data_IF_684410499851
#
_entry.id   IF_684410499851
#
_cell.length_a   1.000
_cell.length_b   1.000
_cell.length_c   1.000
_cell.angle_alpha   90.00
_cell.angle_beta   90.00
_cell.angle_gamma   90.00
#
_symmetry.space_group_name_H-M   'P 1'
#
loop_
_entity.id
_entity.type
_entity.pdbx_description
1 polymer ?
#
# COMPACT_ATOMS: atom_id res chain seq x y z
N UNK A 1 -13.64 -44.22 -75.24
CA UNK A 1 -13.91 -43.50 -74.01
C UNK A 1 -14.28 -43.92 -72.29
N UNK A 2 -12.87 -44.65 -72.46
CA UNK A 2 -11.59 -44.31 -71.70
C UNK A 2 -12.10 -43.50 -70.13
N UNK A 3 -11.53 -43.96 -69.27
CA UNK A 3 -10.54 -44.13 -68.03
C UNK A 3 -10.14 -42.77 -68.28
N UNK A 4 -11.27 -41.79 -67.73
CA UNK A 4 -10.88 -40.22 -67.25
C UNK A 4 -11.04 -39.62 -66.27
N UNK A 5 -11.73 -40.22 -65.48
CA UNK A 5 -12.56 -39.69 -64.41
C UNK A 5 -12.44 -39.93 -62.80
N UNK A 6 -11.52 -41.39 -62.67
CA UNK A 6 -10.70 -42.01 -61.52
C UNK A 6 -9.67 -40.90 -60.96
N UNK A 7 -8.80 -40.29 -62.22
CA UNK A 7 -7.75 -39.59 -61.95
C UNK A 7 -7.71 -38.07 -61.14
N UNK A 8 -8.90 -37.64 -60.83
CA UNK A 8 -8.83 -36.28 -60.52
C UNK A 8 -9.31 -36.21 -58.83
N UNK A 9 -9.41 -37.23 -58.67
CA UNK A 9 -9.83 -37.23 -56.69
C UNK A 9 -8.69 -38.00 -55.92
N UNK A 10 -7.03 -38.09 -56.81
CA UNK A 10 -6.21 -38.85 -55.99
C UNK A 10 -5.27 -37.67 -56.07
N UNK A 11 -5.42 -36.50 -56.43
CA UNK A 11 -3.94 -35.02 -55.97
C UNK A 11 -5.12 -34.22 -55.11
N UNK A 12 -5.57 -34.24 -54.22
CA UNK A 12 -5.99 -33.55 -53.36
C UNK A 12 -6.14 -34.03 -52.10
N UNK A 13 -4.93 -35.35 -51.92
CA UNK A 13 -4.40 -35.40 -50.60
C UNK A 13 -2.99 -34.97 -49.87
N UNK A 14 -2.60 -34.06 -50.95
CA UNK A 14 -1.01 -33.64 -50.26
C UNK A 14 -1.29 -32.24 -50.03
N UNK A 15 -1.94 -31.76 -49.01
CA UNK A 15 -2.04 -30.38 -48.94
C UNK A 15 -1.68 -30.90 -47.08
N UNK A 16 -0.54 -31.46 -46.53
CA UNK A 16 0.13 -31.31 -45.05
C UNK A 16 0.03 -30.05 -44.61
N UNK A 17 -1.05 -29.29 -43.73
CA UNK A 17 -0.84 -28.43 -42.80
C UNK A 17 -0.18 -28.94 -42.03
N UNK A 18 0.85 -29.02 -41.95
CA UNK A 18 1.95 -28.76 -41.19
C UNK A 18 1.52 -27.10 -40.30
N UNK A 19 0.55 -27.11 -39.37
CA UNK A 19 0.36 -26.55 -38.51
C UNK A 19 1.34 -26.54 -37.78
N UNK A 20 2.29 -25.82 -37.27
CA UNK A 20 3.32 -25.30 -35.88
C UNK A 20 2.28 -25.06 -35.16
N UNK A 21 2.07 -26.52 -34.05
CA UNK A 21 1.37 -26.53 -32.90
C UNK A 21 2.54 -25.93 -32.04
N UNK A 22 2.75 -24.30 -31.94
CA UNK A 22 3.18 -23.88 -30.42
C UNK A 22 2.14 -23.94 -30.06
N UNK A 23 1.97 -24.63 -29.07
CA UNK A 23 1.38 -24.75 -27.40
C UNK A 23 2.12 -23.63 -27.44
N UNK A 24 0.85 -22.43 -26.84
CA UNK A 24 0.35 -20.97 -26.80
C UNK A 24 0.31 -21.26 -24.77
N UNK A 25 1.81 -21.59 -24.11
CA UNK A 25 1.56 -21.43 -22.80
C UNK A 25 1.07 -20.03 -22.63
N UNK A 26 -0.92 -20.64 -22.35
CA UNK A 26 -1.34 -19.33 -21.51
C UNK A 26 -0.29 -19.33 -20.49
N UNK A 27 0.23 -17.84 -20.16
CA UNK A 27 0.89 -17.10 -19.65
C UNK A 27 -0.61 -16.06 -19.25
N UNK A 28 -0.86 -17.55 -18.03
CA UNK A 28 -2.11 -16.68 -17.07
C UNK A 28 -1.83 -15.91 -16.54
N UNK A 29 -1.96 -14.61 -17.15
CA UNK A 29 -1.14 -13.27 -16.08
C UNK A 29 -2.07 -12.71 -15.13
N UNK A 30 -1.31 -13.05 -14.09
CA UNK A 30 -1.90 -13.24 -12.75
C UNK A 30 -2.29 -11.43 -12.91
N UNK A 31 -3.80 -11.09 -12.25
CA UNK A 31 -4.14 -9.91 -12.26
C UNK A 31 -3.26 -9.12 -11.44
N UNK A 32 -3.26 -7.73 -12.76
CA UNK A 32 -1.71 -6.89 -11.36
C UNK A 32 -2.40 -6.64 -10.14
N UNK A 33 -1.29 -7.13 -9.06
CA UNK A 33 -2.04 -7.04 -7.54
C UNK A 33 -1.67 -5.25 -7.08
N UNK A 34 -2.96 -4.79 -6.30
CA UNK A 34 -3.29 -3.31 -6.18
C UNK A 34 -2.44 -3.30 -4.75
N UNK A 35 -1.58 -2.24 -5.00
CA UNK A 35 -1.23 -2.08 -3.62
C UNK A 35 -1.52 -0.59 -3.13
N UNK A 36 -1.45 -0.61 -1.65
CA UNK A 36 -1.45 0.45 -0.98
C UNK A 36 -0.77 0.91 -0.38
N UNK A 37 -0.06 2.01 -0.20
CA UNK A 37 0.72 2.81 0.63
C UNK A 37 0.94 3.85 1.75
N UNK A 38 1.28 4.06 2.98
CA UNK A 38 1.20 5.04 3.94
C UNK A 38 1.74 4.58 4.90
N UNK A 39 1.01 5.13 6.04
CA UNK A 39 1.58 5.56 7.41
C UNK A 39 0.84 4.40 8.39
N UNK A 40 1.58 3.52 9.19
CA UNK A 40 0.53 2.10 10.25
C UNK A 40 0.11 3.71 11.85
N UNK A 41 -1.05 4.04 11.11
CA UNK A 41 -1.26 4.97 12.63
C UNK A 41 -2.15 4.64 13.71
N UNK A 42 -2.85 3.29 13.60
CA UNK A 42 -3.29 2.83 14.58
C UNK A 42 -3.67 1.05 14.18
N UNK A 43 -2.90 0.04 15.38
CA UNK A 43 -3.05 -1.19 15.43
C UNK A 43 -3.86 -1.76 16.42
N UNK A 44 -5.12 -2.65 15.55
CA UNK A 44 -5.51 -3.98 16.83
C UNK A 44 -5.19 -5.06 16.67
N UNK A 45 -5.92 -6.09 17.51
CA UNK A 45 -5.53 -7.47 17.29
C UNK A 45 -4.92 -7.85 16.14
N UNK A 46 -6.12 -7.64 14.99
CA UNK A 46 -6.27 -8.71 13.42
C UNK A 46 -6.15 -7.50 12.47
N UNK A 47 -6.38 -5.91 12.51
CA UNK A 47 -5.29 -4.95 12.03
C UNK A 47 -4.92 -3.68 12.15
N UNK A 48 -4.36 -2.95 10.93
CA UNK A 48 -3.49 -1.85 11.38
C UNK A 48 -4.20 -1.02 10.40
N UNK A 49 -4.42 -0.13 10.50
CA UNK A 49 -4.90 1.34 10.14
C UNK A 49 -3.78 2.31 9.07
N UNK A 50 -4.08 2.03 8.01
CA UNK A 50 -3.09 2.52 7.32
C UNK A 50 -3.58 3.63 6.49
N UNK A 51 -2.82 5.12 7.01
CA UNK A 51 -3.51 6.42 6.04
C UNK A 51 -2.17 6.81 4.87
N UNK A 52 -3.35 7.24 3.58
CA UNK A 52 -2.05 7.80 2.51
C UNK A 52 -1.36 9.13 2.80
N UNK A 53 -0.44 8.88 2.16
CA UNK A 53 0.60 10.05 2.13
C UNK A 53 0.41 11.54 1.26
N UNK A 54 -0.76 10.99 0.87
CA UNK A 54 -1.40 11.78 -0.04
C UNK A 54 -2.77 12.14 -0.48
N UNK A 55 -3.66 13.41 -0.79
CA UNK A 55 -5.08 13.48 -0.78
C UNK A 55 -5.45 12.06 -2.21
N UNK A 56 -6.89 12.28 -1.90
CA UNK A 56 -7.09 10.84 -3.23
C UNK A 56 -7.39 12.00 -4.31
N UNK A 57 -7.31 11.63 -5.54
CA UNK A 57 -7.36 12.12 -7.15
C UNK A 57 -8.56 12.63 -7.10
N UNK A 58 -8.68 13.88 -7.56
CA UNK A 58 -9.85 15.04 -7.35
C UNK A 58 -10.85 14.92 -5.72
N UNK A 59 -9.86 14.81 -4.80
CA UNK A 59 -10.56 14.65 -3.69
C UNK A 59 -9.68 15.48 -2.69
N UNK A 60 -10.16 16.38 -1.63
CA UNK A 60 -9.24 17.32 -0.85
C UNK A 60 -9.20 16.15 0.57
N UNK A 61 -9.61 15.27 0.70
CA UNK A 61 -9.12 13.91 1.75
C UNK A 61 -8.49 13.64 1.36
N UNK A 62 -7.72 12.52 2.34
CA UNK A 62 -6.71 11.82 2.72
C UNK A 62 -7.46 10.58 2.66
N UNK A 63 -6.61 9.49 1.94
CA UNK A 63 -7.37 7.99 1.56
C UNK A 63 -7.14 7.35 3.47
N UNK A 64 -7.47 6.22 3.97
CA UNK A 64 -7.63 5.48 4.80
C UNK A 64 -8.10 4.39 4.73
N UNK A 65 -7.40 2.89 5.45
CA UNK A 65 -7.77 2.09 5.02
C UNK A 65 -7.33 0.94 6.23
N UNK A 66 -8.17 0.24 6.80
CA UNK A 66 -8.30 -0.68 8.38
C UNK A 66 -7.73 -2.16 6.70
N UNK A 67 -6.88 -2.86 7.23
CA UNK A 67 -5.94 -3.48 6.45
C UNK A 67 -6.38 -4.77 7.60
N UNK A 68 -6.56 -6.23 7.55
CA UNK A 68 -6.57 -7.30 8.41
C UNK A 68 -5.21 -8.12 7.88
N UNK A 69 -3.86 -8.22 9.10
CA UNK A 69 -3.25 -8.49 8.37
C UNK A 69 -2.62 -10.05 9.62
N UNK A 70 -1.59 -11.14 9.00
CA UNK A 70 -1.35 -11.86 10.04
C UNK A 70 0.42 -11.43 10.56
N UNK A 71 0.73 -10.68 9.83
CA UNK A 71 2.12 -9.73 10.88
C UNK A 71 1.89 -9.55 12.14
N UNK A 72 2.69 -9.54 13.21
CA UNK A 72 2.24 -9.35 14.65
C UNK A 72 3.85 -8.23 14.31
N UNK A 73 4.71 -8.37 14.10
CA UNK A 73 5.78 -7.36 14.05
C UNK A 73 5.85 -5.62 13.22
N UNK A 74 4.59 -5.81 12.92
CA UNK A 74 3.95 -4.39 12.26
C UNK A 74 3.52 -3.53 13.73
N UNK A 75 4.17 -2.05 13.54
CA UNK A 75 4.13 -1.07 14.47
C UNK A 75 3.59 0.74 13.88
N UNK A 76 2.72 0.96 15.47
CA UNK A 76 2.68 2.19 14.61
C UNK A 76 3.71 3.43 14.38
N UNK A 77 3.76 4.03 13.57
CA UNK A 77 4.49 5.29 12.87
C UNK A 77 5.29 4.63 11.07
N UNK A 78 5.11 2.84 11.23
CA UNK A 78 6.63 2.70 10.04
C UNK A 78 5.51 2.88 9.25
N UNK A 79 6.08 3.03 7.88
CA UNK A 79 5.66 3.45 6.45
C UNK A 79 5.87 1.69 5.41
N UNK A 80 4.32 1.84 5.33
CA UNK A 80 4.35 0.37 4.52
C UNK A 80 3.97 -0.19 3.01
N UNK A 81 4.02 -0.82 2.48
CA UNK A 81 3.13 -0.91 1.05
C UNK A 81 2.31 -2.30 1.14
N UNK A 82 1.18 -2.04 0.94
CA UNK A 82 0.45 -3.54 1.07
C UNK A 82 0.32 -3.66 -0.04
N UNK A 83 -0.14 -5.28 -0.18
CA UNK A 83 -0.50 -5.68 -1.21
C UNK A 83 -2.43 -6.40 -0.95
N UNK A 84 -3.17 -5.63 -1.71
CA UNK A 84 -4.34 -5.78 -1.24
C UNK A 84 -5.18 -7.46 -1.78
N UNK A 85 -5.83 -7.93 -0.91
CA UNK A 85 -6.65 -9.41 -1.29
C UNK A 85 -8.06 -9.10 -1.19
N UNK A 86 -8.80 -9.63 -2.42
CA UNK A 86 -9.68 -9.77 -2.46
C UNK A 86 -10.93 -8.18 -2.47
N UNK A 87 -12.35 -8.13 -2.13
CA UNK A 87 -13.15 -6.77 -2.25
C UNK A 87 -12.52 -5.88 -0.98
N UNK A 88 -12.53 -4.71 -1.41
CA UNK A 88 -12.52 -3.49 -0.25
C UNK A 88 -13.93 -2.68 -0.10
N UNK A 89 -14.68 -3.12 1.06
CA UNK A 89 -15.82 -2.43 1.49
C UNK A 89 -15.12 -0.65 1.15
N UNK A 90 -16.15 0.26 0.83
CA UNK A 90 -16.10 1.48 0.21
C UNK A 90 -16.79 2.43 1.25
N UNK A 91 -16.30 2.24 2.48
CA UNK A 91 -16.47 2.70 3.69
C UNK A 91 -14.80 3.76 3.68
N UNK A 92 -15.56 4.69 4.79
CA UNK A 92 -14.73 5.64 5.73
C UNK A 92 -13.83 5.66 6.75
N UNK A 93 -12.47 5.21 7.21
CA UNK A 93 -11.78 4.33 6.46
C UNK A 93 -12.37 3.49 5.79
N UNK A 94 -11.71 3.08 4.31
CA UNK A 94 -12.04 2.01 3.83
C UNK A 94 -11.43 0.34 4.69
N UNK A 95 -12.15 -0.76 4.03
CA UNK A 95 -11.70 -1.80 4.76
C UNK A 95 -11.86 -3.15 4.05
N UNK A 96 -10.28 -3.87 3.99
CA UNK A 96 -9.98 -4.94 3.28
C UNK A 96 -8.93 -6.14 3.88
N UNK A 97 -8.64 -6.54 2.95
CA UNK A 97 -7.29 -7.51 3.59
C UNK A 97 -5.79 -7.22 2.89
N UNK A 98 -5.06 -7.60 3.57
CA UNK A 98 -3.83 -7.74 2.88
C UNK A 98 -3.20 -9.22 2.78
N UNK A 99 -2.30 -9.57 1.65
CA UNK A 99 -1.98 -10.71 1.05
C UNK A 99 -0.89 -10.60 1.84
N UNK A 100 -0.07 -9.70 2.09
CA UNK A 100 1.32 -8.74 2.30
C UNK A 100 0.94 -7.46 2.39
N UNK A 101 2.32 -7.10 3.90
CA UNK A 101 3.07 -6.11 4.26
C UNK A 101 4.29 -5.55 4.28
N UNK A 102 4.93 -5.25 3.69
CA UNK A 102 6.14 -4.69 3.98
C UNK A 102 6.23 -3.40 4.02
N UNK A 103 7.44 -3.43 5.41
CA UNK A 103 7.58 -1.75 5.98
C UNK A 103 9.06 -1.20 4.62
N UNK A 104 8.65 -0.11 4.31
CA UNK A 104 9.48 0.44 3.78
C UNK A 104 10.17 1.56 4.16
N UNK A 105 11.55 1.73 4.26
CA UNK A 105 12.45 2.12 5.59
C UNK A 105 11.79 3.94 4.99
N UNK A 106 11.85 4.86 6.35
CA UNK A 106 12.16 6.06 5.48
C UNK A 106 13.42 6.62 5.65
N UNK A 107 14.24 7.79 5.11
CA UNK A 107 15.41 7.90 5.20
C UNK A 107 16.00 8.19 6.56
N UNK A 108 17.00 7.54 7.03
CA UNK A 108 17.62 8.19 8.31
C UNK A 108 18.33 9.76 8.48
N UNK A 109 17.67 10.33 9.38
CA UNK A 109 18.72 11.67 9.51
C UNK A 109 20.12 11.41 10.29
N UNK A 110 20.77 11.25 10.10
CA UNK A 110 21.89 10.66 10.64
C UNK A 110 22.31 11.75 12.49
N UNK A 111 21.96 12.99 12.31
CA UNK A 111 21.52 14.40 13.24
C UNK A 111 20.43 13.59 14.47
N UNK A 112 20.02 12.90 14.26
CA UNK A 112 18.39 12.50 14.57
C UNK A 112 18.65 10.92 15.43
N UNK A 113 18.30 11.34 17.18
CA UNK A 113 18.64 10.37 17.93
C UNK A 113 17.41 9.39 18.06
N UNK A 114 16.36 9.62 17.12
CA UNK A 114 15.06 9.08 16.70
C UNK A 114 15.13 8.78 15.45
N UNK A 115 14.66 7.68 14.91
CA UNK A 115 14.11 7.38 14.04
C UNK A 115 13.29 7.82 13.43
N UNK A 116 12.29 8.34 12.26
CA UNK A 116 11.46 8.97 11.97
C UNK A 116 10.24 8.36 12.75
N UNK A 117 10.09 6.73 12.08
CA UNK A 117 9.05 6.03 12.28
C UNK A 117 8.87 6.24 14.17
N UNK A 118 9.91 6.52 14.88
CA UNK A 118 9.82 6.41 16.43
C UNK A 118 9.27 7.92 16.59
N UNK A 119 9.61 9.04 16.16
CA UNK A 119 8.97 10.36 16.53
C UNK A 119 7.60 10.38 15.49
N UNK A 120 7.23 9.85 15.04
CA UNK A 120 6.32 9.98 14.78
C UNK A 120 4.67 9.33 15.70
N UNK A 121 5.52 7.83 15.66
CA UNK A 121 4.73 6.92 17.00
C UNK A 121 4.45 7.75 18.33
N UNK A 122 5.49 8.75 18.81
CA UNK A 122 5.36 9.42 19.86
C UNK A 122 4.30 10.56 19.75
N UNK A 123 4.39 11.50 18.34
CA UNK A 123 3.14 12.31 18.11
C UNK A 123 2.15 11.28 17.89
N UNK A 124 1.84 10.25 17.39
CA UNK A 124 0.48 9.70 16.82
C UNK A 124 -0.27 9.37 18.53
N UNK A 125 0.64 8.88 19.39
CA UNK A 125 0.67 8.59 20.84
C UNK A 125 -0.02 9.82 21.64
N UNK A 126 0.46 10.86 21.64
CA UNK A 126 0.51 12.11 22.13
C UNK A 126 -1.01 12.43 21.62
N UNK A 127 -1.75 11.94 20.43
CA UNK A 127 -3.05 12.38 19.86
C UNK A 127 -3.60 11.18 19.95
N UNK A 128 -3.64 10.51 20.99
CA UNK A 128 -5.08 8.92 20.91
C UNK A 128 -6.19 9.50 20.69
N UNK A 129 -7.09 10.87 21.35
CA UNK A 129 -8.25 11.37 20.54
C UNK A 129 -8.56 11.50 19.02
N UNK A 130 -7.67 11.41 18.37
CA UNK A 130 -7.89 11.27 16.78
C UNK A 130 -8.58 9.83 16.04
N UNK A 131 -9.49 9.91 15.74
CA UNK A 131 -10.20 8.95 15.06
C UNK A 131 -9.28 8.31 14.07
N UNK A 132 -9.08 9.15 12.89
CA UNK A 132 -8.47 8.97 11.61
C UNK A 132 -7.30 9.84 12.13
N UNK A 133 -6.29 8.95 12.37
CA UNK A 133 -4.91 10.03 12.33
C UNK A 133 -4.69 10.15 11.23
N UNK A 134 -4.23 10.89 10.01
CA UNK A 134 -3.58 11.37 9.04
C UNK A 134 -2.14 12.15 8.94
N UNK A 135 -1.28 11.53 8.51
CA UNK A 135 0.16 11.79 8.41
C UNK A 135 0.67 13.16 7.83
N UNK A 136 0.28 14.66 7.73
CA UNK A 136 0.63 15.10 6.76
C UNK A 136 2.18 15.30 6.65
N UNK A 137 2.71 15.80 7.53
CA UNK A 137 4.52 16.00 7.55
C UNK A 137 5.21 15.59 8.76
N UNK A 138 6.59 14.76 8.41
CA UNK A 138 7.60 14.45 9.19
C UNK A 138 8.97 14.81 8.83
N UNK A 139 9.15 15.96 9.47
CA UNK A 139 10.16 16.75 9.27
C UNK A 139 11.65 17.15 10.58
N UNK A 140 12.64 16.59 10.03
CA UNK A 140 13.64 17.08 11.65
C UNK A 140 13.65 18.18 11.10
N UNK A 141 14.08 19.25 12.60
CA UNK A 141 15.25 20.59 12.47
C UNK A 141 16.44 20.19 13.15
N UNK A 142 17.56 20.30 12.57
CA UNK A 142 18.96 19.67 13.30
C UNK A 142 19.23 21.12 13.66
N UNK A 143 18.61 22.17 14.30
CA UNK A 143 18.74 23.64 14.61
C UNK A 143 18.72 23.54 15.60
N UNK A 144 17.13 22.63 16.16
CA UNK A 144 16.58 22.96 17.88
C UNK A 144 16.52 21.33 17.70
N UNK A 145 17.18 19.71 17.34
CA UNK A 145 16.96 19.05 17.64
C UNK A 145 15.68 18.09 17.83
N UNK A 146 14.87 18.55 16.78
CA UNK A 146 13.09 18.18 16.95
C UNK A 146 12.60 17.67 15.75
N UNK A 147 11.64 16.71 16.21
CA UNK A 147 10.89 16.31 14.58
C UNK A 147 9.59 17.12 15.00
N UNK A 148 9.00 17.49 13.58
CA UNK A 148 7.65 18.45 13.34
C UNK A 148 6.78 17.38 12.63
N UNK A 149 5.87 16.95 13.70
CA UNK A 149 4.85 16.03 12.93
C UNK A 149 3.62 16.38 13.02
N UNK A 150 3.39 16.62 11.42
CA UNK A 150 1.64 16.78 11.05
C UNK A 150 0.80 15.99 11.19
N UNK A 151 -0.36 16.15 11.97
CA UNK A 151 -1.34 15.16 11.68
C UNK A 151 -2.61 15.99 12.24
N UNK A 152 -4.06 15.07 11.36
CA UNK A 152 -5.02 15.39 11.64
C UNK A 152 -5.90 14.50 12.01
N UNK A 153 -6.84 14.65 12.32
CA UNK A 153 -8.26 13.66 11.76
C UNK A 153 -8.67 14.00 11.00
N UNK A 154 -8.87 12.66 9.99
CA UNK A 154 -9.45 12.11 9.04
C UNK A 154 -11.39 12.24 8.61
N UNK A 155 -11.23 12.10 10.20
CA UNK A 155 -13.03 12.38 10.68
C UNK A 155 -13.55 13.66 10.84
N UNK A 156 -12.82 14.62 11.68
CA UNK A 156 -13.03 15.49 11.45
C UNK A 156 -14.13 16.54 10.61
N UNK A 157 -15.30 17.50 10.71
CA UNK A 157 -16.07 17.56 9.73
C UNK A 157 -15.59 18.66 9.25
N UNK A 158 -13.96 19.25 10.30
CA UNK A 158 -13.20 20.25 9.71
C UNK A 158 -11.88 20.33 10.16
N UNK A 159 -11.27 19.44 9.33
CA UNK A 159 -9.52 19.24 9.65
C UNK A 159 -8.93 19.77 9.06
N UNK A 160 -8.47 20.31 10.49
CA UNK A 160 -7.21 21.25 10.69
C UNK A 160 -5.89 20.60 11.45
N UNK A 161 -4.52 20.91 10.17
CA UNK A 161 -3.36 20.20 10.96
C UNK A 161 -3.07 20.60 12.11
N UNK A 162 -2.63 19.89 12.97
CA UNK A 162 -1.80 20.16 13.95
C UNK A 162 -0.38 20.02 14.22
N UNK A 163 0.78 20.89 14.56
CA UNK A 163 1.99 20.23 14.56
C UNK A 163 2.65 19.54 15.99
N UNK A 164 2.69 18.61 16.25
CA UNK A 164 3.20 18.04 17.30
C UNK A 164 4.61 17.83 17.24
N UNK A 165 5.65 18.41 18.52
CA UNK A 165 7.10 18.63 18.22
C UNK A 165 7.28 17.50 19.34
N UNK A 166 8.59 16.67 18.89
CA UNK A 166 8.51 15.38 19.21
C UNK A 166 9.85 15.87 19.68
N UNK A 167 10.67 16.19 20.74
CA UNK A 167 11.78 16.43 21.46
C UNK A 167 12.73 14.88 21.31
N UNK A 168 14.31 15.28 21.10
CA UNK A 168 14.78 13.98 21.28
C UNK A 168 15.56 13.38 22.60
N UNK A 169 14.75 13.92 23.54
CA UNK A 169 15.04 13.22 25.15
C UNK A 169 15.19 11.65 24.91
N UNK A 170 15.98 11.03 25.66
CA UNK A 170 16.21 9.35 25.40
C UNK A 170 14.66 8.99 26.13
N UNK A 171 14.88 8.42 24.88
CA UNK A 171 13.45 7.15 25.57
C UNK A 171 14.17 6.54 26.95
N UNK A 172 13.76 6.79 28.28
CA UNK A 172 14.69 5.93 29.19
C UNK A 172 14.83 4.62 28.80
N UNK A 173 15.78 3.78 29.64
CA UNK A 173 15.96 2.25 29.18
C UNK A 173 15.05 1.42 29.86
#
# INVERSE_FOLDING_TARGET
MEKLIVGLLLILSVLSITGCNKQREVVESKPASVTYTGYITKITTDRILVASERKMTGSEMYDAMWLGVSDRSLAIGQRVKATLDGDIDSSYPGVGSASSVVVVPIPIVSEAKLRPEQALAQAIASKSELQVPIVTKIVYDASTEKWEIGLLDGLAPDPHEEIVIINEEKAGG
#
